data_IF_599995507369
#
_entry.id   IF_599995507369
#
_cell.length_a   1.000
_cell.length_b   1.000
_cell.length_c   1.000
_cell.angle_alpha   90.00
_cell.angle_beta   90.00
_cell.angle_gamma   90.00
#
_symmetry.space_group_name_H-M   'P 1'
#
loop_
_entity.id
_entity.type
_entity.pdbx_description
1 polymer ?
#
# COMPACT_ATOMS: atom_id res chain seq x y z
N UNK A 1 -3.28 19.05 26.49
CA UNK A 1 -2.66 17.39 26.37
C UNK A 1 -2.87 17.26 24.72
N UNK A 2 -1.65 17.40 23.99
CA UNK A 2 -1.47 16.36 22.62
C UNK A 2 -0.80 16.95 21.86
N UNK A 3 0.45 17.04 21.88
CA UNK A 3 1.69 16.95 21.13
C UNK A 3 1.28 16.24 20.27
N UNK A 4 0.86 16.81 19.04
CA UNK A 4 0.79 15.70 17.68
C UNK A 4 2.28 15.66 17.59
N UNK A 5 3.18 14.26 17.65
CA UNK A 5 4.13 13.88 16.95
C UNK A 5 3.36 13.41 15.59
N UNK A 6 2.87 14.25 14.53
CA UNK A 6 3.27 13.81 13.12
C UNK A 6 4.59 13.30 13.13
N UNK A 7 3.98 11.43 12.99
CA UNK A 7 4.70 10.59 12.27
C UNK A 7 5.02 11.06 10.86
N UNK A 8 6.39 11.45 10.62
CA UNK A 8 6.69 11.65 8.83
C UNK A 8 7.34 10.43 8.27
N UNK A 9 6.90 9.99 7.60
CA UNK A 9 7.69 8.96 7.03
C UNK A 9 8.54 9.78 5.78
N UNK A 10 9.68 9.60 5.74
CA UNK A 10 10.39 10.33 4.88
C UNK A 10 10.46 8.97 3.62
N UNK A 11 9.72 9.07 2.37
CA UNK A 11 10.69 7.87 1.59
C UNK A 11 11.97 8.76 0.68
N UNK A 12 13.27 7.89 1.25
CA UNK A 12 14.26 8.32 0.83
C UNK A 12 14.35 7.52 -1.05
N UNK A 13 13.46 7.15 -1.73
CA UNK A 13 13.22 7.34 -3.04
C UNK A 13 13.26 8.39 -3.95
N UNK A 14 11.84 8.51 -3.59
CA UNK A 14 11.08 9.76 -3.81
C UNK A 14 11.58 11.23 -4.01
N UNK A 15 12.45 11.35 -2.70
CA UNK A 15 12.12 12.41 -1.88
C UNK A 15 10.66 13.04 -1.46
N UNK A 16 10.00 12.27 -1.07
CA UNK A 16 8.54 13.00 -0.41
C UNK A 16 8.41 12.29 1.16
N UNK A 17 8.03 13.27 1.81
CA UNK A 17 7.69 13.04 3.32
C UNK A 17 6.40 13.37 3.61
N UNK A 18 5.82 11.82 3.43
CA UNK A 18 4.65 11.46 3.81
C UNK A 18 4.03 11.84 5.42
N UNK A 19 2.51 12.33 5.81
CA UNK A 19 2.15 12.07 7.08
C UNK A 19 1.49 10.52 6.95
N UNK A 20 0.98 10.42 8.90
CA UNK A 20 0.62 8.87 8.71
C UNK A 20 -0.70 9.26 8.01
N UNK A 21 -1.46 9.81 7.97
CA UNK A 21 -3.06 10.38 7.24
C UNK A 21 -2.96 9.75 5.91
N UNK A 22 -1.75 10.08 5.45
CA UNK A 22 -1.63 10.00 3.53
C UNK A 22 -0.86 8.55 3.26
N UNK A 23 -0.31 7.74 4.52
CA UNK A 23 -0.05 6.38 4.40
C UNK A 23 -1.21 5.57 4.24
N UNK A 24 -2.37 5.74 5.90
CA UNK A 24 -3.71 5.13 5.73
C UNK A 24 -4.52 5.19 4.61
N UNK A 25 -4.40 6.52 4.35
CA UNK A 25 -5.61 6.67 2.77
C UNK A 25 -4.54 6.32 1.44
N UNK A 26 -3.55 5.67 1.48
CA UNK A 26 -2.65 4.58 0.32
C UNK A 26 -2.90 3.40 0.37
N UNK A 27 -2.91 3.03 2.05
CA UNK A 27 -3.03 1.65 2.56
C UNK A 27 -4.83 1.39 1.97
N UNK A 28 -5.79 1.97 2.22
CA UNK A 28 -7.00 1.81 2.15
C UNK A 28 -7.66 1.94 0.52
N UNK A 29 -6.48 2.93 -0.55
CA UNK A 29 -6.69 2.67 -1.72
C UNK A 29 -6.42 1.26 -2.26
N UNK A 30 -5.49 0.44 -2.01
CA UNK A 30 -5.13 -1.06 -2.68
C UNK A 30 -6.17 -1.52 -1.52
N UNK A 31 -7.30 -1.37 -0.25
CA UNK A 31 -7.70 -2.43 0.10
C UNK A 31 -9.11 -2.06 -0.55
N UNK A 32 -9.38 -0.91 -1.08
CA UNK A 32 -10.79 -1.14 -2.08
C UNK A 32 -11.08 -1.54 -3.10
N UNK A 33 -11.27 -3.21 -3.21
CA UNK A 33 -11.77 -4.43 -3.99
C UNK A 33 -11.47 -4.00 -5.30
N UNK A 34 -12.52 -2.46 -5.78
CA UNK A 34 -12.76 -2.52 -7.07
C UNK A 34 -11.73 -1.73 -7.80
N UNK A 35 -10.11 -1.81 -7.22
CA UNK A 35 -9.30 -1.36 -8.59
C UNK A 35 -8.36 -2.73 -8.93
N UNK A 36 -8.41 -4.09 -8.55
CA UNK A 36 -8.19 -5.06 -9.13
C UNK A 36 -8.65 -5.83 -10.21
N UNK A 37 -10.23 -6.06 -9.43
CA UNK A 37 -11.21 -6.95 -10.12
C UNK A 37 -10.64 -7.24 -11.10
N UNK A 38 -10.74 -5.73 -12.25
CA UNK A 38 -10.75 -5.88 -13.97
C UNK A 38 -9.70 -6.18 -14.63
N UNK A 39 -8.30 -6.07 -13.89
CA UNK A 39 -6.63 -5.91 -14.51
C UNK A 39 -6.21 -7.30 -14.02
N UNK A 40 -6.74 -7.72 -12.83
CA UNK A 40 -5.28 -8.66 -12.42
C UNK A 40 -6.14 -9.85 -11.47
N UNK A 41 -5.30 -11.03 -12.08
CA UNK A 41 -5.45 -12.28 -10.88
C UNK A 41 -4.73 -12.68 -10.41
N UNK A 42 -4.88 -14.01 -9.69
CA UNK A 42 -4.85 -14.79 -8.67
C UNK A 42 -3.06 -14.69 -9.03
N UNK A 43 -2.89 -14.98 -10.37
CA UNK A 43 -1.04 -14.92 -10.88
C UNK A 43 -0.11 -13.66 -10.66
N UNK A 44 -1.31 -12.65 -10.30
CA UNK A 44 -0.43 -10.97 -10.43
C UNK A 44 0.19 -11.30 -8.94
N UNK A 45 1.25 -10.94 -9.32
CA UNK A 45 2.59 -10.68 -7.80
C UNK A 45 2.38 -9.05 -7.22
N UNK A 46 2.01 -8.76 -5.99
CA UNK A 46 1.94 -7.38 -5.42
C UNK A 46 3.16 -7.46 -4.93
N UNK A 47 4.43 -6.91 -5.09
CA UNK A 47 5.69 -6.75 -4.12
C UNK A 47 5.43 -4.98 -3.73
N UNK A 48 5.08 -5.07 -2.63
CA UNK A 48 4.81 -3.89 -1.98
C UNK A 48 5.87 -3.95 -0.39
N UNK A 49 6.32 -2.60 -0.40
CA UNK A 49 7.55 -2.88 0.74
C UNK A 49 8.42 -3.39 0.69
N UNK A 50 8.79 -4.54 -0.42
CA UNK A 50 9.49 -5.57 -0.39
C UNK A 50 9.11 -6.95 0.05
N UNK A 51 8.04 -7.16 0.20
CA UNK A 51 7.03 -8.38 0.54
C UNK A 51 6.34 -8.44 -0.53
N UNK A 52 6.13 -10.06 -1.26
CA UNK A 52 4.81 -10.62 -1.77
C UNK A 52 3.66 -10.64 -1.13
N UNK A 53 2.45 -9.86 -2.28
CA UNK A 53 1.34 -9.81 -1.58
C UNK A 53 0.42 -10.56 -2.58
N UNK A 54 -0.54 -11.56 -2.64
CA UNK A 54 -1.37 -12.07 -3.40
C UNK A 54 -2.95 -11.65 -3.43
N UNK A 55 -3.92 -11.61 -4.64
CA UNK A 55 -5.36 -11.35 -4.28
C UNK A 55 -5.91 -12.68 -3.53
N UNK A 56 -6.52 -12.54 -2.72
CA UNK A 56 -7.69 -13.53 -2.19
C UNK A 56 -8.73 -13.87 -2.83
N UNK A 57 -9.73 -15.19 -2.87
CA UNK A 57 -10.76 -15.15 -3.16
C UNK A 57 -11.98 -14.67 -3.37
N UNK A 58 -11.76 -13.02 -2.97
CA UNK A 58 -12.65 -12.03 -3.00
C UNK A 58 -12.03 -11.12 -3.93
N UNK A 59 -11.33 -11.25 -4.82
CA UNK A 59 -10.08 -9.88 -5.32
C UNK A 59 -9.34 -9.15 -4.79
N UNK A 60 -9.08 -9.11 -3.29
CA UNK A 60 -8.47 -8.11 -1.95
C UNK A 60 -7.22 -8.50 -1.70
N UNK A 61 -6.40 -7.57 -1.73
CA UNK A 61 -5.13 -7.82 -1.05
C UNK A 61 -5.21 -7.38 0.56
N UNK A 62 -4.62 -8.23 0.91
CA UNK A 62 -4.41 -8.11 2.95
C UNK A 62 -3.13 -7.73 3.01
N UNK A 63 -3.34 -6.33 3.24
CA UNK A 63 -2.03 -5.91 3.77
C UNK A 63 -2.09 -5.41 5.12
N UNK A 64 -1.20 -5.58 5.77
CA UNK A 64 -1.07 -5.13 7.22
C UNK A 64 -0.85 -3.79 7.10
N UNK A 65 -1.99 -3.43 8.74
CA UNK A 65 -1.27 -2.18 9.14
C UNK A 65 -0.46 -1.50 9.50
N UNK A 66 -0.06 -0.51 9.31
CA UNK A 66 1.61 -0.07 9.01
C UNK A 66 2.37 -0.53 8.33
N UNK A 67 2.18 -1.36 7.12
CA UNK A 67 3.11 -1.50 5.58
C UNK A 67 2.59 -0.26 4.61
N UNK A 68 3.85 0.32 5.05
CA UNK A 68 3.69 1.71 3.94
C UNK A 68 4.33 1.48 2.36
N UNK A 69 2.91 1.77 1.32
CA UNK A 69 2.26 1.44 0.73
C UNK A 69 1.96 2.37 -0.46
N UNK A 70 3.50 3.08 -0.62
CA UNK A 70 3.46 4.44 -1.77
C UNK A 70 3.67 3.56 -2.57
N UNK A 71 3.32 4.25 -3.65
CA UNK A 71 3.34 4.46 -5.31
C UNK A 71 5.03 3.61 -5.91
N UNK A 72 5.92 4.34 -5.01
CA UNK A 72 7.32 4.13 -5.63
C UNK A 72 7.55 2.45 -4.92
N UNK A 73 7.10 1.93 -3.90
CA UNK A 73 7.21 0.60 -2.95
C UNK A 73 6.67 -0.55 -3.72
N UNK A 74 5.37 0.10 -4.60
CA UNK A 74 4.33 -0.86 -4.94
C UNK A 74 4.69 -1.16 -6.49
N UNK A 75 5.07 -2.60 -6.66
CA UNK A 75 5.32 -3.10 -8.23
C UNK A 75 4.34 -4.46 -8.58
N UNK A 76 3.94 -3.85 -9.45
CA UNK A 76 2.77 -5.03 -9.90
C UNK A 76 3.88 -5.84 -11.30
N UNK A 77 3.64 -7.39 -10.50
CA UNK A 77 4.12 -8.34 -11.92
C UNK A 77 2.93 -9.15 -12.53
N UNK A 78 3.28 -9.45 -13.65
CA UNK A 78 2.39 -10.54 -14.42
C UNK A 78 3.04 -11.36 -14.54
#
# INVERSE_FOLDING_TARGET
MHGYSEAKFQNNIAKWIFKEDELKGFIQSYLETNFFEYCHDKKTKFMIDGKEFHLDSTHHLNIPEGTICTPTRVKIIK
#
